data_IF_903173342256
#
_entry.id   IF_903173342256
#
_cell.length_a   1.000
_cell.length_b   1.000
_cell.length_c   1.000
_cell.angle_alpha   90.00
_cell.angle_beta   90.00
_cell.angle_gamma   90.00
#
_symmetry.space_group_name_H-M   'P 1'
#
loop_
_entity.id
_entity.type
_entity.pdbx_description
1 polymer ?
#
# COMPACT_ATOMS: atom_id res chain seq x y z
N UNK A 1 -7.88 19.52 -1.36
CA UNK A 1 -7.31 17.49 -1.34
C UNK A 1 -6.02 17.49 -1.53
N UNK A 2 -5.81 18.17 -2.96
CA UNK A 2 -4.38 18.17 -3.94
C UNK A 2 -3.03 18.69 -2.94
N UNK A 3 -3.13 19.62 -2.13
CA UNK A 3 -2.34 20.43 -1.37
C UNK A 3 -1.25 19.09 -0.32
N UNK A 4 -2.24 18.50 -0.16
CA UNK A 4 -1.44 16.89 0.61
C UNK A 4 -0.54 16.29 0.17
N UNK A 5 -0.71 16.22 -1.02
CA UNK A 5 0.27 15.19 -1.80
C UNK A 5 1.14 16.62 -2.73
N UNK A 6 1.11 17.80 -2.41
CA UNK A 6 2.07 18.29 -3.00
C UNK A 6 3.56 18.43 -1.65
N UNK A 7 3.26 18.03 -0.83
CA UNK A 7 4.61 18.14 0.27
C UNK A 7 4.62 16.42 -0.05
N UNK A 8 5.93 16.01 -0.63
CA UNK A 8 7.10 14.87 -0.55
C UNK A 8 7.18 14.11 1.12
N UNK A 9 6.85 14.49 1.89
CA UNK A 9 6.72 14.02 3.65
C UNK A 9 5.38 13.19 3.67
N UNK A 10 4.26 14.12 3.03
CA UNK A 10 3.00 13.43 3.42
C UNK A 10 2.88 12.40 2.34
N UNK A 11 3.69 12.58 1.21
CA UNK A 11 3.32 11.30 0.54
C UNK A 11 3.88 10.45 0.90
N UNK A 12 5.36 10.24 1.40
CA UNK A 12 6.02 9.45 2.03
C UNK A 12 5.26 8.82 3.34
N UNK A 13 4.92 9.62 4.09
CA UNK A 13 4.22 9.12 5.28
C UNK A 13 2.70 8.45 5.05
N UNK A 14 1.87 9.04 3.98
CA UNK A 14 0.96 7.97 3.21
C UNK A 14 1.01 6.71 2.58
N UNK A 15 2.43 6.41 1.82
CA UNK A 15 2.87 5.46 1.30
C UNK A 15 3.03 4.19 2.33
N UNK A 16 3.94 4.44 3.52
CA UNK A 16 4.12 4.09 4.63
C UNK A 16 2.39 3.18 5.43
N UNK A 17 1.63 3.81 5.28
CA UNK A 17 0.40 3.12 5.56
C UNK A 17 -0.06 2.86 4.77
N UNK A 18 -0.39 3.18 3.49
CA UNK A 18 -0.61 2.07 2.30
C UNK A 18 0.21 0.41 2.27
N UNK A 19 1.66 0.82 2.46
CA UNK A 19 2.22 -0.68 2.20
C UNK A 19 1.76 -1.57 3.60
N UNK A 20 1.73 -0.91 4.50
CA UNK A 20 1.05 -1.66 6.13
C UNK A 20 -0.32 -1.96 6.10
N UNK A 21 -1.42 -1.23 5.36
CA UNK A 21 -2.71 -1.67 4.70
C UNK A 21 -2.98 -2.94 4.08
N UNK A 22 -1.79 -2.84 3.20
CA UNK A 22 -1.75 -4.01 1.80
C UNK A 22 -0.66 -5.29 2.21
N UNK A 23 0.15 -5.20 3.37
CA UNK A 23 0.77 -6.10 3.43
C UNK A 23 0.28 -6.93 4.75
N UNK A 24 -0.80 -6.36 5.54
CA UNK A 24 -1.85 -6.72 6.54
C UNK A 24 -2.95 -7.45 5.68
N UNK A 25 -3.98 -6.76 4.66
CA UNK A 25 -4.85 -7.69 3.92
C UNK A 25 -4.44 -8.50 2.80
N UNK A 26 -3.04 -8.84 2.20
CA UNK A 26 -2.56 -9.78 2.15
C UNK A 26 -2.36 -10.98 2.78
N UNK A 27 -2.09 -11.11 4.00
CA UNK A 27 -1.49 -11.74 4.87
C UNK A 27 -2.95 -12.58 5.55
N UNK A 28 -3.82 -11.85 5.56
CA UNK A 28 -5.09 -12.05 5.96
C UNK A 28 -5.90 -12.87 4.87
N UNK A 29 -5.95 -12.16 3.26
CA UNK A 29 -6.14 -13.00 2.43
C UNK A 29 -5.77 -14.26 2.40
N UNK A 30 -4.44 -14.37 2.48
CA UNK A 30 -3.63 -15.65 2.46
C UNK A 30 -4.18 -16.64 3.46
N UNK A 31 -4.14 -16.37 4.73
CA UNK A 31 -4.47 -17.05 5.61
C UNK A 31 -6.17 -17.19 5.22
N UNK A 32 -6.89 -16.57 4.73
CA UNK A 32 -8.52 -17.10 4.71
C UNK A 32 -8.72 -17.92 3.38
N UNK A 33 -7.72 -17.72 2.53
CA UNK A 33 -8.34 -18.13 1.10
C UNK A 33 -7.69 -19.64 0.77
N UNK A 34 -6.33 -19.56 1.62
CA UNK A 34 -5.88 -20.69 1.53
C UNK A 34 -5.49 -21.52 2.46
N UNK A 35 -5.20 -20.85 3.30
CA UNK A 35 -4.86 -21.86 4.68
C UNK A 35 -5.36 -22.29 5.76
N UNK A 36 -6.84 -21.25 6.05
CA UNK A 36 -7.86 -21.75 6.34
C UNK A 36 -8.83 -22.81 6.09
N UNK A 37 -9.01 -24.39 6.58
CA UNK A 37 -9.23 -25.25 6.10
C UNK A 37 -10.90 -25.29 7.18
N UNK A 38 -11.00 -24.52 8.05
CA UNK A 38 -12.80 -24.62 8.35
C UNK A 38 -14.41 -24.21 7.11
N UNK A 39 -15.34 -24.15 8.12
CA UNK A 39 -16.71 -23.91 7.05
C UNK A 39 -16.36 -22.24 6.64
N UNK A 40 -16.24 -21.90 5.83
CA UNK A 40 -16.70 -20.19 5.43
C UNK A 40 -17.98 -20.48 4.12
N UNK A 41 -18.53 -19.66 4.20
CA UNK A 41 -19.64 -18.96 3.52
C UNK A 41 -19.20 -18.38 2.45
N UNK A 42 -19.37 -18.86 1.23
CA UNK A 42 -19.09 -18.14 -0.12
C UNK A 42 -18.65 -17.15 -0.40
N UNK A 43 -19.11 -16.43 0.03
CA UNK A 43 -19.14 -14.59 0.00
C UNK A 43 -17.96 -14.30 0.79
N UNK A 44 -17.82 -14.70 1.95
CA UNK A 44 -16.64 -14.82 2.75
C UNK A 44 -15.27 -15.60 1.95
N UNK A 45 -15.42 -16.40 1.16
CA UNK A 45 -14.53 -16.97 0.43
C UNK A 45 -13.63 -16.10 -0.49
N UNK A 46 -14.84 -15.73 -1.14
CA UNK A 46 -14.48 -14.37 -2.37
C UNK A 46 -13.67 -13.02 -1.96
N UNK A 47 -13.95 -13.09 -0.95
CA UNK A 47 -13.57 -11.44 -0.41
C UNK A 47 -12.57 -11.83 0.24
N UNK A 48 -11.98 -13.51 1.05
CA UNK A 48 -10.42 -13.68 1.21
C UNK A 48 -9.52 -13.61 -0.15
N UNK A 49 -10.09 -14.11 -1.39
CA UNK A 49 -9.65 -14.17 -2.66
C UNK A 49 -9.18 -12.99 -3.03
N UNK A 50 -10.17 -11.91 -2.82
CA UNK A 50 -10.29 -10.57 -3.34
C UNK A 50 -9.32 -9.58 -2.38
N UNK A 51 -9.19 -10.22 -1.76
CA UNK A 51 -8.26 -9.36 -0.52
C UNK A 51 -6.44 -10.43 -0.97
N UNK A 52 -6.18 -11.02 -1.55
CA UNK A 52 -5.04 -11.65 -2.08
C UNK A 52 -4.98 -10.55 -3.43
N UNK A 53 -5.70 -10.12 -3.78
CA UNK A 53 -5.61 -9.19 -5.45
C UNK A 53 -5.32 -7.92 -5.14
N UNK A 54 -6.10 -7.07 -3.95
CA UNK A 54 -6.09 -6.27 -3.37
C UNK A 54 -5.04 -5.84 -2.69
N UNK A 55 -4.60 -6.44 -1.82
CA UNK A 55 -3.29 -6.52 -0.86
C UNK A 55 -2.21 -6.16 -1.69
N UNK A 56 -1.58 -6.97 -2.99
CA UNK A 56 -0.54 -6.97 -3.41
C UNK A 56 -0.13 -5.59 -4.51
N UNK A 57 -2.00 -5.12 -5.01
CA UNK A 57 -1.99 -3.80 -5.38
C UNK A 57 -1.97 -2.42 -5.12
N UNK A 58 -2.09 -2.29 -3.49
CA UNK A 58 -1.81 -1.58 -2.57
C UNK A 58 -0.16 -1.87 -2.29
N UNK A 59 0.39 -3.04 -1.94
CA UNK A 59 1.61 -2.82 -1.72
C UNK A 59 2.34 -2.21 -3.07
N UNK A 60 1.85 -2.74 -4.31
CA UNK A 60 2.51 -1.70 -5.81
C UNK A 60 2.59 -0.27 -5.58
N UNK A 61 1.52 0.09 -5.07
CA UNK A 61 0.90 1.67 -5.29
C UNK A 61 1.57 2.13 -3.99
N UNK A 62 1.86 1.53 -2.88
CA UNK A 62 2.79 2.12 -1.76
C UNK A 62 3.89 2.34 -2.36
N UNK A 63 4.43 1.12 -2.21
CA UNK A 63 6.09 1.57 -2.90
C UNK A 63 6.55 2.47 -4.00
N UNK A 64 5.26 2.39 -5.43
CA UNK A 64 5.82 3.51 -5.95
C UNK A 64 5.36 4.78 -5.97
N UNK A 65 4.71 5.58 -4.62
CA UNK A 65 4.59 6.37 -3.56
C UNK A 65 5.44 6.97 -2.90
N UNK A 66 6.24 5.75 -2.33
CA UNK A 66 7.30 5.72 -1.54
C UNK A 66 8.65 6.43 -2.40
N UNK A 67 8.86 5.77 -3.21
CA UNK A 67 10.03 6.30 -4.61
C UNK A 67 10.04 7.41 -4.60
N UNK A 68 8.71 7.76 -5.28
CA UNK A 68 8.74 9.34 -5.69
C UNK A 68 8.84 10.37 -4.84
N UNK A 69 8.08 9.91 -3.60
CA UNK A 69 8.49 10.60 -2.28
C UNK A 69 9.81 10.94 -2.35
N UNK A 70 10.72 9.87 -2.04
CA UNK A 70 12.21 9.71 -2.00
C UNK A 70 12.72 10.74 -3.09
N UNK A 71 12.37 10.31 -3.75
CA UNK A 71 13.01 10.98 -5.69
C UNK A 71 12.50 12.45 -4.92
N UNK A 72 11.70 13.07 -4.85
CA UNK A 72 11.66 14.68 -4.57
C UNK A 72 12.26 15.03 -4.04
N UNK A 73 12.81 14.22 -2.19
CA UNK A 73 13.10 15.00 -1.15
C UNK A 73 14.70 15.06 -1.50
N UNK A 74 15.16 14.08 -2.24
CA UNK A 74 16.51 14.44 -2.79
C UNK A 74 16.82 15.69 -3.78
N UNK A 75 15.61 15.95 -4.59
CA UNK A 75 16.10 16.67 -5.51
C UNK A 75 15.71 18.28 -5.19
N UNK A 76 15.15 18.31 -3.73
CA UNK A 76 14.83 19.56 -3.42
C UNK A 76 16.21 20.24 -2.75
N UNK A 77 17.11 19.78 -2.32
CA UNK A 77 18.61 20.36 -1.93
C UNK A 77 19.23 20.91 -2.87
N UNK A 78 18.74 20.08 -4.07
CA UNK A 78 19.72 20.72 -5.57
C UNK A 78 19.06 21.78 -6.26
N UNK A 79 17.93 21.72 -6.03
CA UNK A 79 17.15 23.37 -6.49
C UNK A 79 17.34 24.10 -5.57
N UNK A 80 18.07 24.52 -4.19
CA UNK A 80 17.53 25.14 -3.45
C UNK A 80 19.36 26.19 -3.58
N UNK A 81 20.19 25.19 -4.09
CA UNK A 81 21.45 25.55 -4.62
C UNK A 81 22.23 26.55 -5.50
N UNK A 82 21.16 26.29 -6.52
CA UNK A 82 21.02 26.82 -7.93
C UNK A 82 20.66 28.31 -7.87
#
# INVERSE_FOLDING_TARGET
>A
MFAFFESPLNVLHLSSKVLVVGLVMLLAGIYGAYLYQGHMPIALLVAMHAMTIVGPTLIKIGYVMRLLSQYRLARLPVLAVA
#
